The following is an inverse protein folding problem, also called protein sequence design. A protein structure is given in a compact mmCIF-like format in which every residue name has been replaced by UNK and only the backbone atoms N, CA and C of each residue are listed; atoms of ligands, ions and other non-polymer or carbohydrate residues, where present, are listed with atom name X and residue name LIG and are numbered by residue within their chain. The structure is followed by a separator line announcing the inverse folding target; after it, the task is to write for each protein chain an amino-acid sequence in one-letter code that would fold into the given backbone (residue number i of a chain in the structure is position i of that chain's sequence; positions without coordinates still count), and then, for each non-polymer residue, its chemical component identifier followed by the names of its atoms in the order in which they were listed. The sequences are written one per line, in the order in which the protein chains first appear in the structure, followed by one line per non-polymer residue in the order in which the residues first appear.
data_IF_329376795520
#
_entry.id   IF_329376795520
#
_cell.length_a   1.000
_cell.length_b   1.000
_cell.length_c   1.000
_cell.angle_alpha   90.00
_cell.angle_beta   90.00
_cell.angle_gamma   90.00
#
_symmetry.space_group_name_H-M   'P 1'
#
loop_
_entity.id
_entity.type
_entity.pdbx_description
1 polymer ?
#
# COMPACT_ATOMS: atom_id res chain seq x y z
N UNK A 1 -3.62 3.76 -10.60
CA UNK A 1 -3.70 3.55 -8.89
C UNK A 1 -2.24 4.39 -8.46
N UNK A 2 -2.45 5.69 -7.20
CA UNK A 2 -1.45 6.02 -6.49
C UNK A 2 -0.87 5.39 -5.59
N UNK A 3 0.10 4.89 -5.14
CA UNK A 3 0.45 4.00 -3.74
C UNK A 3 1.59 5.29 -3.04
N UNK A 4 1.28 5.42 -2.00
CA UNK A 4 2.05 6.37 -1.41
C UNK A 4 3.11 5.48 -0.18
N UNK A 5 4.22 5.40 -0.10
CA UNK A 5 5.24 4.66 0.79
C UNK A 5 5.38 5.31 2.07
N UNK A 6 5.97 4.39 3.15
CA UNK A 6 6.27 4.84 4.35
C UNK A 6 7.42 4.40 4.99
N UNK A 7 7.92 5.09 5.92
CA UNK A 7 9.17 3.52 6.64
C UNK A 7 8.44 3.25 7.66
N UNK A 8 8.76 2.80 8.28
CA UNK A 8 8.67 1.59 9.17
C UNK A 8 8.32 2.96 10.49
N UNK A 9 8.84 3.53 10.67
CA UNK A 9 8.41 4.71 11.80
C UNK A 9 6.89 5.69 11.65
N UNK A 10 6.59 5.19 10.18
CA UNK A 10 5.52 5.65 9.46
C UNK A 10 5.14 7.31 8.73
N UNK A 11 7.08 7.74 8.61
CA UNK A 11 7.34 8.31 8.00
C UNK A 11 6.99 8.43 6.10
N UNK A 12 6.48 9.66 5.79
CA UNK A 12 6.41 9.79 4.24
C UNK A 12 7.72 9.41 3.45
N UNK A 13 7.94 8.45 2.85
CA UNK A 13 9.03 8.24 1.91
C UNK A 13 8.93 8.81 0.63
N UNK A 14 7.87 8.36 -0.37
CA UNK A 14 7.72 8.78 -1.66
C UNK A 14 6.23 7.94 -1.79
N UNK A 15 5.73 8.82 -2.99
CA UNK A 15 4.91 8.21 -3.83
C UNK A 15 4.69 7.62 -5.40
N UNK A 16 4.16 7.38 -6.15
CA UNK A 16 4.43 5.98 -7.50
C UNK A 16 2.66 6.27 -8.15
N UNK A 17 3.15 6.57 -9.22
CA UNK A 17 1.46 5.86 -10.06
C UNK A 17 2.05 4.53 -10.46
N UNK A 18 0.75 3.69 -10.13
CA UNK A 18 0.80 2.47 -11.21
C UNK A 18 0.04 2.06 -11.66
N UNK A 19 0.26 2.20 -13.27
CA UNK A 19 -0.11 1.99 -14.26
C UNK A 19 -0.42 0.24 -14.81
N UNK A 20 -1.51 0.46 -15.68
CA UNK A 20 -1.61 -1.58 -15.91
C UNK A 20 -0.66 -2.08 -16.82
N UNK A 21 -0.08 -3.20 -15.81
CA UNK A 21 0.83 -3.89 -16.35
C UNK A 21 2.01 -3.48 -15.51
N UNK A 22 2.34 -2.59 -14.37
CA UNK A 22 2.95 -2.65 -13.24
C UNK A 22 2.58 -3.57 -12.30
N UNK A 23 3.75 -4.00 -11.66
CA UNK A 23 3.99 -5.13 -10.42
C UNK A 23 4.34 -4.24 -9.24
N UNK A 24 4.07 -4.40 -7.82
CA UNK A 24 4.78 -3.87 -6.74
C UNK A 24 5.10 -4.41 -5.58
N UNK A 25 6.18 -4.78 -5.05
CA UNK A 25 6.22 -5.98 -3.85
C UNK A 25 5.88 -5.04 -2.69
N UNK A 26 5.16 -5.02 -1.64
CA UNK A 26 5.68 -4.25 -0.55
C UNK A 26 6.08 -5.11 0.47
N UNK A 27 7.17 -5.30 1.15
CA UNK A 27 8.25 -6.19 1.23
C UNK A 27 8.04 -5.50 3.19
N UNK A 28 8.43 -4.45 3.69
CA UNK A 28 8.19 -3.73 4.53
C UNK A 28 7.98 -2.70 4.54
N UNK A 29 8.25 -1.74 5.70
CA UNK A 29 7.13 -0.14 5.89
C UNK A 29 5.85 -0.44 6.12
N UNK A 30 4.86 0.69 5.26
CA UNK A 30 3.71 1.24 5.83
C UNK A 30 3.65 1.42 3.73
N UNK A 31 2.39 1.50 3.66
CA UNK A 31 2.09 1.75 1.99
C UNK A 31 0.63 2.48 2.51
N UNK A 32 0.33 3.10 1.49
CA UNK A 32 -1.39 3.73 1.67
C UNK A 32 -1.88 3.60 -0.26
N UNK A 33 -3.02 3.26 -0.58
CA UNK A 33 -3.73 3.34 -1.72
C UNK A 33 -4.59 4.54 -2.34
N UNK A 34 -4.40 5.06 -3.58
CA UNK A 34 -5.45 5.99 -3.44
C UNK A 34 -5.84 5.79 -5.49
N UNK A 35 -7.03 5.63 -5.29
CA UNK A 35 -8.34 5.76 -6.33
C UNK A 35 -8.11 6.99 -6.93
N UNK A 36 -7.60 7.15 -8.19
CA UNK A 36 -7.28 8.08 -8.81
C UNK A 36 -7.65 8.23 -10.02
N UNK A 37 -7.86 7.50 -10.53
CA UNK A 37 -9.01 6.65 -11.89
C UNK A 37 -9.52 5.39 -11.69
N UNK A 38 -10.37 5.00 -12.70
CA UNK A 38 -10.98 3.75 -12.94
C UNK A 38 -10.29 2.56 -12.82
N UNK A 39 -9.94 1.52 -12.12
CA UNK A 39 -9.07 0.81 -11.64
C UNK A 39 -9.57 -0.73 -11.58
N UNK A 40 -8.71 -1.79 -12.18
CA UNK A 40 -9.15 -3.20 -11.31
C UNK A 40 -7.71 -3.87 -10.79
N UNK A 41 -7.15 -4.42 -10.03
CA UNK A 41 -6.38 -4.84 -9.53
C UNK A 41 -6.41 -6.14 -8.99
N UNK A 42 -5.17 -6.81 -8.81
CA UNK A 42 -5.43 -8.24 -8.11
C UNK A 42 -4.02 -7.72 -6.70
N UNK A 43 -5.01 -8.01 -5.39
CA UNK A 43 -3.94 -7.67 -4.42
C UNK A 43 -3.51 -9.27 -3.95
N UNK A 44 -2.36 -9.83 -3.51
CA UNK A 44 -1.74 -11.02 -3.21
C UNK A 44 -0.98 -10.52 -1.99
N UNK A 45 -1.25 -11.59 -0.87
CA UNK A 45 -0.69 -11.54 0.61
C UNK A 45 -0.06 -13.00 0.46
N UNK A 46 1.04 -12.50 1.21
CA UNK A 46 1.49 -13.94 2.01
C UNK A 46 1.41 -14.17 3.12
N UNK A 47 0.84 -15.41 3.66
CA UNK A 47 0.51 -16.00 4.66
C UNK A 47 -1.12 -16.32 5.23
N UNK A 48 -1.79 -16.94 6.01
CA UNK A 48 -2.88 -17.19 6.18
C UNK A 48 -3.93 -16.00 6.58
N UNK A 49 -5.10 -15.62 5.91
CA UNK A 49 -5.47 -14.80 6.43
C UNK A 49 -6.29 -14.75 7.86
N UNK A 50 -5.88 -13.77 8.56
CA UNK A 50 -6.40 -13.85 9.74
C UNK A 50 -6.78 -12.85 10.12
N UNK A 51 -7.76 -11.64 9.19
CA UNK A 51 -8.67 -10.93 9.20
C UNK A 51 -8.08 -9.75 9.77
N UNK A 52 -8.75 -8.98 10.10
CA UNK A 52 -8.39 -7.38 10.83
C UNK A 52 -7.86 -6.90 11.83
N UNK A 53 -7.22 -7.96 12.35
CA UNK A 53 -6.14 -8.49 13.73
C UNK A 53 -4.85 -8.35 13.09
N UNK A 54 -4.06 -8.53 12.04
CA UNK A 54 -3.09 -8.04 11.42
C UNK A 54 -2.78 -6.85 10.71
N UNK A 55 -3.66 -5.50 11.01
CA UNK A 55 -2.92 -4.56 10.23
C UNK A 55 -2.84 -3.28 11.06
N UNK A 56 -1.95 -3.12 11.15
CA UNK A 56 -1.60 -1.74 11.98
C UNK A 56 -2.02 -0.69 10.76
N UNK A 57 -3.05 0.19 11.36
CA UNK A 57 -3.42 1.57 10.46
C UNK A 57 -2.83 2.60 11.21
N UNK A 58 -2.49 3.62 10.40
CA UNK A 58 -2.35 4.58 11.19
C UNK A 58 -2.96 5.90 9.88
N UNK A 59 -3.17 7.08 10.68
CA UNK A 59 -3.06 8.34 9.95
C UNK A 59 -2.06 9.09 9.26
N UNK A 60 -1.73 9.11 7.63
CA UNK A 60 -0.55 10.43 7.42
C UNK A 60 -0.91 11.12 8.33
N UNK A 61 0.56 12.04 8.78
CA UNK A 61 0.13 13.38 8.86
C UNK A 61 0.92 14.43 8.04
N UNK A 62 -0.13 15.26 7.90
CA UNK A 62 0.39 16.07 6.80
C UNK A 62 1.59 16.71 6.19
#
# INVERSE_FOLDING_TARGET
MMVKLYTADRKFLTSRVLCAGDVILLASGGHGFEVIDDVSFIEVKQGPYVGEQEKVRFTANP
#
